data_IF_367143923122
#
_entry.id   IF_367143923122
#
_cell.length_a   1.000
_cell.length_b   1.000
_cell.length_c   1.000
_cell.angle_alpha   90.00
_cell.angle_beta   90.00
_cell.angle_gamma   90.00
#
_symmetry.space_group_name_H-M   'P 1'
#
loop_
_entity.id
_entity.type
_entity.pdbx_description
1 polymer ?
#
# COMPACT_ATOMS: atom_id res chain seq x y z
N UNK A 1 2.95 -17.17 5.68
CA UNK A 1 2.44 -18.27 5.02
C UNK A 1 0.90 -17.98 5.42
N UNK A 2 0.19 -19.05 5.39
CA UNK A 2 -1.45 -19.13 5.26
C UNK A 2 -2.15 -18.37 6.78
N UNK A 3 -1.81 -19.08 7.56
CA UNK A 3 -1.88 -18.08 9.08
C UNK A 3 -1.83 -16.82 9.02
N UNK A 4 -0.78 -15.96 8.13
CA UNK A 4 0.05 -14.77 7.92
C UNK A 4 -1.08 -14.05 7.41
N UNK A 5 -1.57 -14.44 6.52
CA UNK A 5 -2.89 -14.17 4.93
C UNK A 5 -4.00 -13.73 6.22
N UNK A 6 -4.20 -14.78 7.23
CA UNK A 6 -5.71 -14.93 7.46
C UNK A 6 -5.46 -13.94 8.86
N UNK A 7 -4.37 -13.58 9.65
CA UNK A 7 -4.22 -12.46 10.53
C UNK A 7 -4.50 -11.04 9.17
N UNK A 8 -3.73 -10.97 8.78
CA UNK A 8 -3.77 -9.70 7.83
C UNK A 8 -5.18 -9.63 7.35
N UNK A 9 -5.77 -10.07 6.54
CA UNK A 9 -7.18 -10.00 6.19
C UNK A 9 -7.44 -9.17 7.64
N UNK A 10 -8.12 -10.25 8.73
CA UNK A 10 -8.61 -9.99 10.20
C UNK A 10 -7.89 -8.30 10.03
N UNK A 11 -6.77 -8.15 10.49
CA UNK A 11 -6.34 -6.56 10.76
C UNK A 11 -6.93 -5.60 9.86
N UNK A 12 -6.82 -5.86 8.29
CA UNK A 12 -7.51 -5.00 7.05
C UNK A 12 -8.74 -4.62 6.96
N UNK A 13 -9.78 -5.60 7.77
CA UNK A 13 -11.14 -5.69 8.06
C UNK A 13 -11.64 -5.01 9.14
N UNK A 14 -10.93 -4.57 10.30
CA UNK A 14 -10.87 -3.42 11.48
C UNK A 14 -10.25 -2.14 10.87
N UNK A 15 -9.63 -2.06 9.90
CA UNK A 15 -8.97 -0.78 9.67
C UNK A 15 -10.39 0.40 8.88
N UNK A 16 -10.12 1.34 9.52
CA UNK A 16 -10.75 2.60 8.33
C UNK A 16 -9.78 3.05 7.21
N UNK A 17 -8.45 3.21 7.78
CA UNK A 17 -7.06 4.03 6.92
C UNK A 17 -6.49 2.45 6.86
N UNK A 18 -5.60 2.31 5.96
CA UNK A 18 -4.78 1.08 5.80
C UNK A 18 -3.30 1.71 5.10
N UNK A 19 -2.53 1.93 5.30
CA UNK A 19 -1.16 2.62 4.66
C UNK A 19 -0.10 1.00 4.42
N UNK A 20 -0.26 0.78 3.05
CA UNK A 20 0.88 -0.06 3.04
C UNK A 20 1.91 0.05 2.12
N UNK A 21 3.02 -0.21 2.71
CA UNK A 21 4.39 0.20 2.38
C UNK A 21 5.13 -1.10 2.44
N UNK A 22 5.37 -2.08 1.55
CA UNK A 22 6.30 -3.20 1.07
C UNK A 22 5.26 -4.68 1.11
N UNK A 23 5.69 -5.19 -0.11
CA UNK A 23 5.44 -6.90 -0.54
C UNK A 23 5.48 -7.44 0.93
N UNK A 24 4.24 -8.61 1.34
CA UNK A 24 4.54 -9.40 2.56
C UNK A 24 5.73 -10.89 1.96
N UNK A 25 6.23 -10.65 1.10
CA UNK A 25 7.37 -11.43 0.26
C UNK A 25 7.79 -11.26 -0.55
N UNK A 26 8.85 -11.78 -1.27
CA UNK A 26 9.65 -11.73 -2.43
C UNK A 26 8.66 -12.00 -3.68
N UNK A 27 7.74 -11.47 -3.96
CA UNK A 27 6.76 -11.45 -4.85
C UNK A 27 7.32 -11.20 -6.76
N UNK A 28 8.18 -10.80 -6.87
CA UNK A 28 9.22 -11.33 -7.82
C UNK A 28 8.86 -12.70 -8.45
N UNK A 29 9.37 -13.69 -7.40
CA UNK A 29 9.22 -15.16 -7.51
C UNK A 29 7.68 -15.64 -7.36
N UNK A 30 6.90 -16.12 -8.16
CA UNK A 30 5.86 -16.64 -8.31
C UNK A 30 5.32 -17.58 -7.22
N UNK A 31 6.79 -18.35 -6.69
CA UNK A 31 6.78 -19.10 -5.51
C UNK A 31 6.38 -18.45 -4.11
N UNK A 32 6.61 -17.01 -3.76
CA UNK A 32 6.50 -16.57 -2.83
C UNK A 32 5.88 -15.42 -3.14
N UNK A 33 4.92 -14.90 -4.00
CA UNK A 33 4.20 -13.99 -4.16
C UNK A 33 2.93 -14.18 -3.83
N UNK A 34 1.93 -15.18 -3.39
CA UNK A 34 1.22 -15.93 -2.60
C UNK A 34 0.37 -14.72 -1.64
N UNK A 35 1.31 -14.23 -0.77
CA UNK A 35 0.96 -13.64 0.61
C UNK A 35 0.87 -11.83 0.30
N UNK A 36 1.92 -11.61 -0.98
CA UNK A 36 1.46 -10.38 -1.39
C UNK A 36 0.13 -10.06 -1.99
N UNK A 37 0.10 -10.96 -3.20
CA UNK A 37 -1.01 -11.27 -3.85
C UNK A 37 -2.38 -11.15 -2.87
N UNK A 38 -2.43 -12.15 -2.40
CA UNK A 38 -3.67 -12.00 -0.85
C UNK A 38 -4.15 -10.65 -0.11
N UNK A 39 -2.44 -10.26 0.33
CA UNK A 39 -3.14 -8.90 0.93
C UNK A 39 -3.27 -7.65 0.16
N UNK A 40 -2.68 -7.91 -1.31
CA UNK A 40 -3.26 -7.01 -2.11
C UNK A 40 -5.10 -7.08 -2.34
N UNK A 41 -5.32 -8.37 -2.27
CA UNK A 41 -7.25 -8.60 -3.09
C UNK A 41 -7.59 -7.62 -1.60
N UNK A 42 -6.89 -8.77 -0.32
CA UNK A 42 -7.73 -7.95 0.94
C UNK A 42 -7.93 -6.27 0.32
N UNK A 43 -6.61 -5.34 0.34
CA UNK A 43 -6.58 -3.99 0.39
C UNK A 43 -7.54 -3.60 -0.83
N UNK A 44 -7.50 -4.03 -2.31
CA UNK A 44 -8.60 -3.84 -2.91
C UNK A 44 -9.92 -4.09 -2.17
N UNK A 45 -10.49 -4.59 -2.34
CA UNK A 45 -11.66 -5.08 -1.11
C UNK A 45 -11.84 -3.89 -0.33
N UNK A 46 -11.22 -3.81 0.65
CA UNK A 46 -11.35 -2.72 1.52
C UNK A 46 -11.32 -1.44 0.78
N UNK A 47 -10.49 -1.36 0.01
CA UNK A 47 -11.03 0.17 -0.85
C UNK A 47 -11.96 0.33 -1.65
N UNK A 48 -12.60 -1.14 -2.12
CA UNK A 48 -14.17 -1.14 -2.78
C UNK A 48 -15.50 -0.98 -1.76
N UNK A 49 -14.93 -1.37 -0.28
CA UNK A 49 -15.77 -1.34 0.55
C UNK A 49 -15.82 0.25 1.71
N UNK A 50 -15.20 1.23 0.70
CA UNK A 50 -15.08 2.32 1.11
C UNK A 50 -14.26 3.08 2.10
N UNK A 51 -13.34 2.00 2.61
CA UNK A 51 -11.96 2.30 3.25
C UNK A 51 -10.87 3.35 2.58
N UNK A 52 -10.48 3.92 3.33
CA UNK A 52 -9.24 4.68 3.28
C UNK A 52 -8.05 3.37 2.60
N UNK A 53 -7.65 3.51 1.55
CA UNK A 53 -6.44 2.74 1.13
C UNK A 53 -5.13 2.95 0.51
N UNK A 54 -3.63 3.44 0.87
CA UNK A 54 -2.86 4.13 0.23
C UNK A 54 -1.76 3.00 0.31
N UNK A 55 -1.24 3.22 -0.72
CA UNK A 55 0.02 1.98 -1.40
C UNK A 55 0.94 3.09 -1.32
N UNK A 56 2.25 2.87 -0.46
CA UNK A 56 3.07 3.40 -0.38
C UNK A 56 4.32 2.45 -0.61
N UNK A 57 5.87 3.30 -1.26
CA UNK A 57 6.95 2.88 -1.50
C UNK A 57 7.05 2.17 -2.94
N UNK A 58 7.84 2.06 -3.89
CA UNK A 58 8.20 1.72 -5.33
C UNK A 58 7.27 0.33 -5.50
N UNK A 59 7.98 -0.76 -4.32
CA UNK A 59 7.34 -2.12 -4.67
C UNK A 59 6.52 -2.33 -4.69
N UNK A 60 5.81 -1.48 -3.45
CA UNK A 60 4.20 -2.50 -3.38
C UNK A 60 3.08 -1.60 -4.30
N UNK A 61 3.78 -0.28 -5.31
CA UNK A 61 3.32 0.65 -5.98
C UNK A 61 3.29 -0.49 -7.84
N UNK A 62 4.69 -0.84 -7.85
CA UNK A 62 5.02 -2.23 -8.94
C UNK A 62 4.04 -3.61 -8.26
N UNK A 63 3.72 -4.09 -7.19
CA UNK A 63 2.88 -5.01 -7.05
C UNK A 63 1.41 -4.21 -8.05
N UNK A 64 0.70 -3.34 -7.43
CA UNK A 64 -0.38 -2.89 -7.66
C UNK A 64 -0.43 -2.65 -9.43
N UNK A 65 0.70 -2.03 -9.69
CA UNK A 65 0.97 -1.82 -11.54
C UNK A 65 0.81 -3.76 -12.13
N UNK A 66 1.39 -4.53 -11.41
CA UNK A 66 1.43 -5.85 -12.26
C UNK A 66 0.45 -6.88 -12.13
N UNK A 67 -0.60 -6.29 -10.75
CA UNK A 67 -1.96 -6.65 -10.93
C UNK A 67 -2.99 -6.24 -11.80
N UNK A 68 -2.39 -4.73 -12.30
CA UNK A 68 -3.61 -3.69 -12.56
C UNK A 68 -4.88 -3.53 -11.86
N UNK A 69 -4.83 -3.19 -10.57
CA UNK A 69 -5.65 -2.65 -9.51
C UNK A 69 -5.30 -1.12 -9.09
N UNK A 70 -4.66 -0.36 -9.88
CA UNK A 70 -4.01 0.99 -9.44
C UNK A 70 -5.34 2.01 -9.12
N UNK A 71 -6.06 1.68 -10.30
CA UNK A 71 -7.74 2.39 -10.41
C UNK A 71 -8.51 1.86 -9.03
N UNK A 72 -8.47 0.88 -8.55
CA UNK A 72 -9.18 0.45 -7.34
C UNK A 72 -8.73 0.99 -5.94
N UNK A 73 -7.91 1.47 -5.88
CA UNK A 73 -7.04 1.80 -4.59
C UNK A 73 -7.19 3.13 -4.59
N UNK A 74 -7.17 3.95 -2.96
CA UNK A 74 -7.56 5.64 -2.63
C UNK A 74 -6.58 6.25 -3.19
N UNK A 75 -5.13 5.69 -3.05
CA UNK A 75 -3.79 6.52 -3.55
C UNK A 75 -2.83 5.66 -3.70
N UNK A 76 -2.52 5.88 -5.01
CA UNK A 76 -1.01 4.96 -5.26
C UNK A 76 -0.17 5.82 -5.30
N UNK A 77 1.05 5.75 -4.44
CA UNK A 77 2.07 6.94 -4.25
C UNK A 77 3.27 6.65 -4.80
N UNK A 78 4.08 7.02 -6.03
CA UNK A 78 4.84 6.84 -6.50
C UNK A 78 6.44 7.30 -5.51
N UNK A 79 6.26 8.70 -4.28
CA UNK A 79 7.20 9.20 -3.78
C UNK A 79 8.04 8.19 -3.09
N UNK A 80 7.82 6.64 -2.89
CA UNK A 80 9.02 5.43 -2.19
C UNK A 80 9.03 6.10 -0.71
N UNK A 81 10.49 7.02 -0.72
CA UNK A 81 10.77 7.18 0.73
C UNK A 81 10.02 8.39 1.42
N UNK A 82 10.17 9.34 -0.20
CA UNK A 82 9.78 10.88 0.62
C UNK A 82 8.30 10.68 0.86
N UNK A 83 6.87 9.57 0.66
CA UNK A 83 5.78 9.28 1.15
C UNK A 83 6.00 8.81 2.60
N UNK A 84 7.01 8.30 2.83
CA UNK A 84 7.19 7.61 4.42
C UNK A 84 7.70 8.83 5.16
N UNK A 85 8.60 10.07 4.75
CA UNK A 85 9.29 10.63 5.47
C UNK A 85 8.02 11.91 5.23
N UNK A 86 7.37 11.99 4.59
CA UNK A 86 5.78 12.63 4.51
C UNK A 86 4.80 12.47 6.16
N UNK A 87 4.96 11.26 5.86
CA UNK A 87 3.73 9.99 6.51
C UNK A 87 4.50 9.97 8.40
N UNK A 88 5.80 10.06 8.66
CA UNK A 88 6.48 10.51 9.73
C UNK A 88 6.40 11.82 10.39
N UNK A 89 5.87 12.91 9.20
CA UNK A 89 5.55 14.04 9.83
C UNK A 89 6.95 14.81 9.50
N UNK A 90 7.98 14.62 8.95
CA UNK A 90 9.47 15.33 8.66
C UNK A 90 8.66 16.17 7.89
N UNK A 91 9.36 17.72 7.74
CA UNK A 91 9.48 18.81 6.64
C UNK A 91 9.99 18.04 5.38
N UNK A 92 9.22 17.99 3.72
CA UNK A 92 9.93 17.69 2.66
C UNK A 92 10.48 19.08 2.34
N UNK A 93 11.75 18.82 2.17
CA UNK A 93 12.09 20.51 1.19
C UNK A 93 11.49 21.10 0.32
N UNK A 94 11.16 20.04 -0.87
CA UNK A 94 10.16 20.59 -1.77
C UNK A 94 8.48 21.04 -1.57
N UNK A 95 8.05 20.35 -0.08
CA UNK A 95 6.69 20.73 0.11
C UNK A 95 6.81 22.20 0.91
N UNK A 96 7.85 22.37 1.67
CA UNK A 96 7.99 23.85 2.57
C UNK A 96 8.44 24.58 1.38
N UNK A 97 8.84 24.69 0.31
CA UNK A 97 9.17 25.63 -0.63
C UNK A 97 8.25 25.88 -1.59
N UNK A 98 7.08 25.31 -1.46
CA UNK A 98 5.51 26.17 -2.15
C UNK A 98 4.91 26.86 -1.70
N UNK A 99 4.67 27.71 -2.71
CA UNK A 99 3.87 29.01 -1.76
C UNK A 99 2.36 28.83 -1.48
N UNK A 100 2.48 29.36 0.11
CA UNK A 100 0.79 29.29 0.19
C UNK A 100 0.12 29.18 -0.45
N UNK A 101 -1.30 29.28 -0.04
CA UNK A 101 -2.67 29.07 -1.10
C UNK A 101 -3.16 30.37 -0.91
#
# INVERSE_FOLDING_TARGET
GEESIKLFKETIDEAKTILWNGPCGVFEFEKFARGTKATLDNAVAAAQAGKVVIIGGGDTATVAAKYGVEDKLSHVSTGGGASLELLEGKELPGVTALSSK
#
